data_IF_266894046235
#
_entry.id   IF_266894046235
#
_cell.length_a   1.000
_cell.length_b   1.000
_cell.length_c   1.000
_cell.angle_alpha   90.00
_cell.angle_beta   90.00
_cell.angle_gamma   90.00
#
_symmetry.space_group_name_H-M   'P 1'
#
loop_
_entity.id
_entity.type
_entity.pdbx_description
1 polymer ?
#
# COMPACT_ATOMS: atom_id res chain seq x y z
N UNK A 1 3.92 64.83 -28.84
CA UNK A 1 3.59 63.58 -29.71
C UNK A 1 4.07 62.64 -28.41
N UNK A 2 4.95 62.67 -27.67
CA UNK A 2 6.12 61.70 -27.24
C UNK A 2 5.03 61.12 -25.77
N UNK A 3 4.40 61.93 -24.60
CA UNK A 3 3.67 61.36 -23.85
C UNK A 3 2.78 60.44 -24.23
N UNK A 4 1.75 61.09 -25.21
CA UNK A 4 0.76 59.75 -25.25
C UNK A 4 1.17 58.07 -25.61
N UNK A 5 2.11 58.06 -26.25
CA UNK A 5 2.91 56.81 -26.43
C UNK A 5 3.31 55.74 -24.83
N UNK A 6 3.87 57.23 -24.24
CA UNK A 6 4.54 56.16 -22.68
C UNK A 6 2.89 56.06 -21.64
N UNK A 7 1.85 56.82 -21.77
CA UNK A 7 0.51 56.18 -21.01
C UNK A 7 -0.18 55.38 -21.96
N UNK A 8 -0.08 55.30 -23.55
CA UNK A 8 -0.54 53.92 -24.04
C UNK A 8 0.13 52.62 -24.11
N UNK A 9 2.05 52.95 -23.71
CA UNK A 9 2.17 51.34 -22.90
C UNK A 9 1.74 51.21 -21.57
N UNK A 10 1.51 51.69 -20.86
CA UNK A 10 1.60 51.63 -19.46
C UNK A 10 -0.02 51.01 -19.01
N UNK A 11 -0.85 51.21 -19.76
CA UNK A 11 -2.70 50.86 -19.86
C UNK A 11 -2.43 49.68 -20.78
N UNK A 12 -1.37 49.65 -21.41
CA UNK A 12 -1.31 47.71 -22.71
C UNK A 12 -0.77 47.20 -21.03
N UNK A 13 0.51 47.42 -20.42
CA UNK A 13 1.02 46.79 -19.03
C UNK A 13 0.48 46.40 -18.07
N UNK A 14 -0.89 47.54 -17.57
CA UNK A 14 -1.16 47.30 -16.83
C UNK A 14 -2.48 46.25 -17.46
N UNK A 15 -3.44 46.51 -18.09
CA UNK A 15 -4.25 45.24 -19.01
C UNK A 15 -3.76 43.83 -18.98
N UNK A 16 -2.59 43.55 -19.01
CA UNK A 16 -1.96 42.20 -19.70
C UNK A 16 -1.79 41.76 -17.87
N UNK A 17 -1.14 42.41 -16.70
CA UNK A 17 -0.89 42.13 -15.53
C UNK A 17 -2.48 41.53 -14.88
N UNK A 18 -3.44 42.63 -15.45
CA UNK A 18 -4.73 42.43 -14.88
C UNK A 18 -5.61 40.70 -15.27
N UNK A 19 -5.12 40.49 -16.83
CA UNK A 19 -5.17 39.32 -17.35
C UNK A 19 -4.94 38.13 -17.22
N UNK A 20 -3.49 38.27 -16.74
CA UNK A 20 -2.49 37.16 -16.02
C UNK A 20 -3.14 36.95 -14.39
N UNK A 21 -3.27 37.88 -13.80
CA UNK A 21 -3.74 37.96 -12.68
C UNK A 21 -4.91 37.32 -12.58
N UNK A 22 -6.27 38.08 -13.20
CA UNK A 22 -7.16 36.84 -13.73
C UNK A 22 -7.26 35.63 -13.91
N UNK A 23 -6.33 35.01 -15.35
CA UNK A 23 -6.03 33.72 -15.56
C UNK A 23 -5.44 32.71 -14.27
N UNK A 24 -4.25 33.32 -13.50
CA UNK A 24 -4.04 32.74 -12.75
C UNK A 24 -4.79 32.60 -11.52
N UNK A 25 -5.51 33.33 -11.13
CA UNK A 25 -6.75 33.23 -9.61
C UNK A 25 -7.82 32.44 -10.44
N UNK A 26 -8.13 32.50 -11.62
CA UNK A 26 -9.60 31.53 -12.56
C UNK A 26 -8.96 29.69 -12.55
N UNK A 27 -7.95 29.79 -12.55
CA UNK A 27 -7.17 28.47 -12.40
C UNK A 27 -6.45 28.07 -11.20
N UNK A 28 -6.60 28.99 -10.06
CA UNK A 28 -6.17 28.14 -8.55
C UNK A 28 -8.29 27.81 -8.04
N UNK A 29 -9.02 28.43 -8.97
CA UNK A 29 -10.40 27.69 -8.63
C UNK A 29 -10.66 26.92 -9.62
N UNK A 30 -10.09 26.79 -10.50
CA UNK A 30 -10.24 25.40 -10.99
C UNK A 30 -9.40 24.16 -11.01
N UNK A 31 -8.87 24.21 -9.48
CA UNK A 31 -8.18 22.91 -9.27
C UNK A 31 -9.07 22.05 -8.56
N UNK A 32 -9.72 21.15 -8.97
CA UNK A 32 -10.08 20.10 -8.24
C UNK A 32 -9.93 19.86 -7.24
N UNK A 33 -10.78 20.09 -5.95
CA UNK A 33 -9.67 19.85 -4.40
C UNK A 33 -9.14 18.09 -5.07
N UNK A 34 -8.69 17.87 -3.81
CA UNK A 34 -8.37 16.42 -4.20
C UNK A 34 -9.27 15.61 -3.42
N UNK A 35 -10.07 14.65 -4.69
CA UNK A 35 -11.21 14.15 -3.88
C UNK A 35 -10.44 13.04 -2.73
N UNK A 36 -11.09 13.53 -1.69
CA UNK A 36 -10.61 13.14 -0.44
C UNK A 36 -11.49 11.04 -0.80
N UNK A 37 -10.86 10.22 -1.39
CA UNK A 37 -11.80 9.00 -1.40
C UNK A 37 -12.43 8.98 -0.41
N UNK A 38 -13.96 9.38 -0.56
CA UNK A 38 -14.60 9.27 0.56
C UNK A 38 -15.00 7.43 1.56
N UNK A 39 -13.87 7.58 2.34
CA UNK A 39 -13.94 6.97 3.39
C UNK A 39 -15.04 5.88 3.90
N UNK A 40 -16.06 6.43 3.23
CA UNK A 40 -17.47 5.49 3.29
C UNK A 40 -17.58 4.62 2.43
N UNK A 41 -16.69 4.91 1.28
CA UNK A 41 -16.90 3.76 -0.13
C UNK A 41 -16.14 2.66 0.19
N UNK A 42 -14.96 2.85 0.97
CA UNK A 42 -13.65 1.93 1.86
C UNK A 42 -14.58 1.38 2.99
N UNK A 43 -15.40 2.20 3.58
CA UNK A 43 -15.81 1.59 4.89
C UNK A 43 -16.79 0.42 4.22
N UNK A 44 -17.77 0.93 3.10
CA UNK A 44 -18.47 -0.32 2.98
C UNK A 44 -17.67 -1.37 2.43
N UNK A 45 -16.89 -1.06 1.73
CA UNK A 45 -16.27 -2.48 0.73
C UNK A 45 -15.52 -3.35 1.80
N UNK A 46 -14.74 -3.14 2.90
CA UNK A 46 -14.29 -3.51 3.90
C UNK A 46 -15.17 -4.32 5.16
N UNK A 47 -16.73 -4.07 4.96
CA UNK A 47 -17.61 -4.08 6.33
C UNK A 47 -17.16 -3.41 7.52
N UNK A 48 -16.25 -2.08 7.48
CA UNK A 48 -15.73 -1.87 8.58
C UNK A 48 -16.43 -0.65 9.59
N UNK A 49 -18.11 -0.80 8.93
CA UNK A 49 -19.47 -0.47 9.74
C UNK A 49 -19.48 -1.31 10.88
N UNK A 50 -19.44 -2.83 10.39
CA UNK A 50 -19.81 -3.63 11.16
C UNK A 50 -18.58 -4.28 12.42
N UNK A 51 -17.16 -3.97 11.97
CA UNK A 51 -16.16 -4.24 12.74
C UNK A 51 -15.96 -4.51 14.06
N UNK A 52 -16.41 -3.31 14.70
CA UNK A 52 -16.40 -3.08 16.46
C UNK A 52 -18.21 -4.15 17.17
N UNK A 53 -18.95 -4.17 15.77
CA UNK A 53 -20.53 -4.84 16.93
C UNK A 53 -19.76 -6.40 16.42
N UNK A 54 -19.11 -7.09 15.66
CA UNK A 54 -18.33 -8.48 15.23
C UNK A 54 -17.53 -8.74 16.52
N UNK A 55 -16.46 -7.70 16.31
CA UNK A 55 -15.40 -7.69 17.41
C UNK A 55 -16.16 -8.06 19.29
N UNK A 56 -17.26 -7.18 19.58
CA UNK A 56 -17.57 -7.65 20.23
C UNK A 56 -18.81 -8.87 20.54
N UNK A 57 -18.93 -9.41 19.66
CA UNK A 57 -19.61 -10.84 20.09
C UNK A 57 -18.76 -12.13 19.89
N UNK A 58 -17.17 -11.62 20.01
CA UNK A 58 -16.17 -13.02 20.03
C UNK A 58 -16.10 -12.74 21.54
N UNK A 59 -15.48 -14.15 21.76
CA UNK A 59 -15.88 -14.66 23.15
C UNK A 59 -13.91 -14.33 23.84
N UNK A 60 -14.16 -13.34 24.77
CA UNK A 60 -12.47 -13.06 24.94
C UNK A 60 -12.18 -14.55 26.16
N UNK A 61 -11.21 -14.96 25.00
CA UNK A 61 -10.30 -16.53 25.75
C UNK A 61 -9.52 -15.84 26.04
N UNK A 62 -8.67 -16.94 27.00
CA UNK A 62 -7.46 -16.75 27.50
C UNK A 62 -5.97 -17.31 26.48
N UNK A 63 -5.10 -16.98 26.28
CA UNK A 63 -3.96 -17.67 25.91
C UNK A 63 -4.09 -19.75 25.96
N UNK A 64 -4.39 -20.10 24.71
CA UNK A 64 -3.83 -21.52 25.24
C UNK A 64 -2.61 -21.97 25.15
N UNK A 65 -2.10 -23.17 25.61
CA UNK A 65 -0.91 -23.41 25.48
C UNK A 65 -0.20 -24.03 24.23
N UNK A 66 1.23 -23.65 24.11
CA UNK A 66 1.71 -24.04 23.21
C UNK A 66 2.29 -25.01 22.57
N UNK A 67 1.93 -26.41 23.46
CA UNK A 67 1.63 -27.38 23.33
C UNK A 67 1.41 -28.10 22.37
N UNK A 68 2.17 -28.66 21.45
CA UNK A 68 1.54 -29.46 19.93
C UNK A 68 1.83 -28.43 18.30
N UNK A 69 2.22 -27.47 18.96
CA UNK A 69 2.54 -26.27 18.19
C UNK A 69 4.08 -26.89 17.03
N UNK A 70 3.37 -26.69 15.86
CA UNK A 70 4.66 -26.73 14.42
C UNK A 70 3.98 -25.95 13.53
N UNK A 71 5.13 -25.56 12.59
CA UNK A 71 4.70 -25.07 11.47
C UNK A 71 4.07 -25.93 10.62
N UNK A 72 4.47 -27.17 10.47
CA UNK A 72 3.29 -27.89 9.61
C UNK A 72 1.67 -27.88 9.90
N UNK A 73 1.80 -27.63 10.89
CA UNK A 73 0.39 -27.46 11.04
C UNK A 73 -0.29 -26.58 10.43
N UNK A 74 0.44 -25.14 9.74
CA UNK A 74 -0.39 -24.63 8.94
C UNK A 74 0.18 -24.90 7.37
N UNK A 75 0.78 -26.46 7.09
CA UNK A 75 0.77 -26.73 5.80
C UNK A 75 2.12 -26.89 5.29
N UNK A 76 2.46 -26.91 4.32
CA UNK A 76 3.51 -27.26 4.12
C UNK A 76 4.60 -25.96 2.91
N UNK A 77 4.90 -25.09 3.74
CA UNK A 77 5.47 -23.52 3.12
C UNK A 77 4.24 -22.99 2.73
N UNK A 78 4.86 -21.95 1.43
CA UNK A 78 3.58 -21.17 1.34
C UNK A 78 2.70 -21.44 0.28
N UNK A 79 1.66 -21.28 0.82
CA UNK A 79 0.32 -21.47 -0.27
C UNK A 79 0.27 -20.89 -1.96
N UNK A 80 -0.45 -21.05 -2.11
CA UNK A 80 -0.84 -20.73 -3.72
C UNK A 80 -1.95 -19.89 -4.34
N UNK A 81 -1.55 -19.06 -5.06
CA UNK A 81 -2.98 -17.85 -6.15
C UNK A 81 -2.84 -18.44 -7.38
N UNK A 82 -3.67 -18.92 -8.02
CA UNK A 82 -3.66 -18.83 -9.34
C UNK A 82 -2.18 -19.84 -9.92
N UNK A 83 -1.67 -20.68 -8.96
CA UNK A 83 -0.44 -21.52 -9.89
C UNK A 83 0.70 -20.52 -9.02
N UNK A 84 0.23 -19.74 -8.52
CA UNK A 84 1.68 -19.02 -8.08
C UNK A 84 2.18 -18.83 -6.64
N UNK A 85 3.32 -19.23 -5.69
CA UNK A 85 3.27 -19.28 -4.29
C UNK A 85 2.88 -17.91 -3.64
N UNK A 86 2.35 -17.96 -2.62
CA UNK A 86 2.09 -16.48 -2.40
C UNK A 86 3.47 -15.95 -1.89
N UNK A 87 4.15 -16.32 -1.86
CA UNK A 87 5.56 -15.40 -1.53
C UNK A 87 6.09 -14.71 -2.63
N UNK A 88 5.86 -15.34 -3.86
CA UNK A 88 6.16 -14.42 -5.19
C UNK A 88 4.99 -13.49 -5.58
N UNK A 89 3.75 -13.84 -4.87
CA UNK A 89 2.34 -12.77 -5.46
C UNK A 89 2.74 -11.43 -4.67
N UNK A 90 3.37 -11.36 -3.24
CA UNK A 90 3.83 -10.88 -2.34
C UNK A 90 5.01 -9.89 -2.87
N UNK A 91 6.04 -10.43 -3.26
CA UNK A 91 7.23 -9.99 -3.92
C UNK A 91 6.53 -9.30 -5.06
N UNK A 92 5.81 -9.87 -5.99
CA UNK A 92 5.55 -9.40 -7.28
C UNK A 92 4.41 -7.67 -7.00
N UNK A 93 3.57 -7.51 -5.66
CA UNK A 93 3.06 -6.56 -5.44
C UNK A 93 3.80 -5.10 -5.02
N UNK A 94 4.80 -5.69 -4.15
CA UNK A 94 5.26 -4.80 -2.95
C UNK A 94 6.71 -4.36 -3.99
N UNK A 95 7.50 -4.90 -4.83
CA UNK A 95 8.93 -4.32 -5.58
C UNK A 95 8.14 -4.15 -6.70
N UNK A 96 9.06 -2.62 -7.02
CA UNK A 96 9.10 -2.02 -8.13
C UNK A 96 10.25 -2.29 -9.35
N UNK A 97 10.04 -2.39 -10.54
CA UNK A 97 11.02 -2.65 -11.47
C UNK A 97 11.30 -4.55 -11.31
N UNK A 98 10.50 -5.02 -11.14
CA UNK A 98 10.56 -6.23 -10.65
C UNK A 98 10.61 -7.27 -11.85
N UNK A 99 11.91 -8.49 -12.17
CA UNK A 99 11.47 -9.35 -13.40
C UNK A 99 10.73 -10.12 -12.61
N UNK A 100 9.90 -11.40 -13.23
CA UNK A 100 9.92 -12.45 -13.00
C UNK A 100 9.72 -13.15 -13.96
N UNK A 101 10.27 -14.76 -13.51
CA UNK A 101 10.19 -16.12 -14.80
C UNK A 101 8.85 -16.27 -14.94
N UNK A 102 8.56 -17.40 -15.92
CA UNK A 102 7.06 -18.17 -16.86
C UNK A 102 6.63 -19.16 -15.64
N UNK A 103 7.70 -19.37 -14.46
CA UNK A 103 7.46 -19.73 -12.81
C UNK A 103 6.88 -19.08 -11.89
N UNK A 104 6.60 -17.76 -12.16
CA UNK A 104 5.85 -16.69 -11.69
C UNK A 104 7.25 -16.42 -10.12
N UNK A 105 8.39 -16.95 -10.36
CA UNK A 105 9.36 -16.44 -9.40
C UNK A 105 10.06 -14.89 -9.97
N UNK A 106 9.97 -14.27 -8.77
CA UNK A 106 10.40 -12.88 -8.96
C UNK A 106 12.01 -12.86 -8.84
N UNK A 107 12.50 -12.70 -9.72
CA UNK A 107 14.09 -12.70 -9.89
C UNK A 107 14.92 -11.60 -9.07
N UNK A 108 14.45 -10.64 -9.55
CA UNK A 108 14.82 -9.09 -9.01
C UNK A 108 13.89 -8.29 -8.86
N UNK A 109 14.16 -7.03 -7.99
CA UNK A 109 13.11 -5.53 -8.17
C UNK A 109 13.68 -5.08 -6.97
N UNK A 110 13.04 -3.80 -6.61
CA UNK A 110 13.73 -2.68 -5.40
C UNK A 110 11.88 -2.76 -4.69
N UNK A 111 12.65 -2.77 -3.20
CA UNK A 111 11.87 -2.54 -2.22
C UNK A 111 11.89 -1.16 -1.52
N UNK A 112 11.12 -0.22 -2.08
CA UNK A 112 10.95 0.77 -0.98
C UNK A 112 10.33 0.50 0.49
N UNK A 113 11.21 0.18 1.34
CA UNK A 113 10.77 -0.68 2.55
C UNK A 113 9.73 0.65 3.62
N UNK A 114 9.00 0.46 3.74
CA UNK A 114 8.09 1.16 4.75
C UNK A 114 8.28 1.44 6.04
N UNK A 115 9.36 0.15 6.76
CA UNK A 115 9.33 -0.06 8.36
C UNK A 115 10.62 1.18 8.10
N UNK A 116 11.14 0.79 7.38
CA UNK A 116 13.00 1.25 7.52
C UNK A 116 13.09 2.99 6.71
N UNK A 117 12.24 3.20 5.81
CA UNK A 117 12.27 4.09 4.76
C UNK A 117 13.81 3.94 3.70
N UNK A 118 14.14 2.58 3.86
CA UNK A 118 15.33 2.36 3.15
C UNK A 118 15.32 1.90 1.61
N UNK A 119 15.60 1.71 0.31
CA UNK A 119 15.59 1.19 -0.85
C UNK A 119 16.69 0.59 -0.82
N UNK A 120 16.12 -0.75 -0.85
CA UNK A 120 16.51 -2.72 -0.87
C UNK A 120 16.29 -3.09 -2.49
N UNK A 121 17.69 -3.05 -2.76
CA UNK A 121 18.02 -4.07 -4.20
C UNK A 121 17.50 -5.17 -4.00
N UNK A 122 16.36 -6.45 -4.40
CA UNK A 122 16.38 -7.36 -4.48
C UNK A 122 16.87 -8.10 -5.16
N UNK A 123 17.57 -9.44 -5.12
CA UNK A 123 18.03 -10.32 -6.30
C UNK A 123 17.52 -11.75 -5.50
N UNK A 124 17.15 -12.65 -6.35
CA UNK A 124 16.77 -14.17 -5.73
C UNK A 124 18.10 -14.64 -5.72
N UNK A 125 18.64 -15.54 -4.79
CA UNK A 125 19.86 -16.16 -4.17
C UNK A 125 20.05 -16.19 -3.18
N UNK A 126 20.64 -17.69 -2.17
CA UNK A 126 20.90 -18.06 -1.42
C UNK A 126 20.96 -16.56 -0.26
N UNK A 127 22.03 -16.15 -0.44
CA UNK A 127 22.68 -14.69 0.41
C UNK A 127 21.66 -13.53 0.31
N UNK A 128 20.87 -13.46 -0.59
CA UNK A 128 20.47 -12.09 -1.22
C UNK A 128 18.88 -12.13 -0.89
N UNK A 129 17.87 -13.23 -0.93
CA UNK A 129 16.71 -13.16 -0.95
C UNK A 129 16.40 -12.91 0.43
N UNK A 130 17.28 -13.02 2.01
CA UNK A 130 16.89 -13.00 3.02
C UNK A 130 17.18 -11.20 3.81
N UNK A 131 17.16 -10.59 2.96
CA UNK A 131 17.04 -8.90 2.45
C UNK A 131 15.58 -8.60 2.28
N UNK A 132 14.91 -9.36 1.79
CA UNK A 132 13.41 -9.31 1.85
C UNK A 132 12.40 -9.95 2.51
N UNK A 133 12.71 -9.86 3.77
CA UNK A 133 11.48 -10.93 4.80
C UNK A 133 10.27 -10.29 4.17
N UNK A 134 9.34 -11.74 4.20
CA UNK A 134 7.69 -11.41 4.25
C UNK A 134 7.68 -12.86 5.50
N UNK A 135 6.85 -12.10 6.14
CA UNK A 135 5.98 -12.95 7.54
C UNK A 135 4.42 -12.28 7.62
N UNK A 136 4.05 -13.21 8.02
CA UNK A 136 2.42 -13.14 8.48
C UNK A 136 2.35 -12.20 9.58
N UNK A 137 0.90 -11.35 9.42
CA UNK A 137 0.26 -10.31 9.88
C UNK A 137 0.56 -10.93 11.50
N UNK A 138 0.18 -12.00 11.51
CA UNK A 138 -0.40 -12.75 13.07
C UNK A 138 0.79 -13.80 12.96
N UNK A 139 1.72 -13.82 13.85
CA UNK A 139 2.86 -14.82 13.96
C UNK A 139 2.03 -16.34 14.14
N UNK A 140 2.53 -17.25 13.35
CA UNK A 140 1.60 -18.81 13.04
C UNK A 140 1.59 -19.17 14.82
N UNK A 141 2.82 -19.13 15.74
CA UNK A 141 2.76 -19.47 16.75
C UNK A 141 1.70 -18.83 17.92
N UNK A 142 1.20 -17.53 17.31
CA UNK A 142 0.19 -16.85 18.29
C UNK A 142 -1.14 -16.97 17.72
N UNK A 143 -1.37 -17.18 16.20
CA UNK A 143 -2.65 -17.76 15.73
C UNK A 143 -2.62 -19.40 16.46
N UNK A 144 -1.73 -20.49 16.98
CA UNK A 144 -2.14 -21.52 17.12
C UNK A 144 -3.01 -21.39 19.00
N UNK A 145 -2.19 -20.48 19.76
CA UNK A 145 -1.90 -20.24 20.76
C UNK A 145 -3.63 -19.22 21.19
N UNK A 146 -4.27 -18.85 19.80
CA UNK A 146 -5.53 -17.64 19.96
C UNK A 146 -6.63 -18.50 19.26
N UNK A 147 -5.95 -19.71 18.97
CA UNK A 147 -7.53 -20.72 19.04
C UNK A 147 -7.31 -21.11 17.64
N UNK A 148 -6.11 -21.51 16.72
CA UNK A 148 -6.08 -22.28 14.98
C UNK A 148 -5.69 -23.81 15.25
N UNK A 149 -5.18 -23.92 16.56
CA UNK A 149 -5.19 -25.45 17.41
C UNK A 149 -6.98 -26.12 17.15
N UNK A 150 -7.42 -25.28 16.96
CA UNK A 150 -9.14 -25.95 17.38
C UNK A 150 -9.73 -25.91 15.58
N UNK A 151 -9.12 -25.48 14.92
CA UNK A 151 -9.61 -25.02 13.52
C UNK A 151 -9.35 -26.20 12.50
N UNK A 152 -10.39 -26.83 11.76
CA UNK A 152 -9.87 -28.03 10.99
C UNK A 152 -9.33 -27.65 9.97
N UNK A 153 -8.45 -28.21 9.37
CA UNK A 153 -7.64 -27.70 7.83
C UNK A 153 -8.71 -27.36 6.99
#
# INVERSE_FOLDING_TARGET
>A
MRVNKIRRRQVVIALVILIVGVAVWASRISQPEPQTIQTSTQRELFGASNAKSELEKIEIKGRAPKTGYSRKQFGNGWGKINGCSVREVILARDLTDEKIDEKCRVLSGVLNDPYTGQTIQFQRGEKTSSKVQIDHVVALSDAWQKGAQQISP
#
